data_IF_463078437994
#
_entry.id   IF_463078437994
#
_cell.length_a   1.000
_cell.length_b   1.000
_cell.length_c   1.000
_cell.angle_alpha   90.00
_cell.angle_beta   90.00
_cell.angle_gamma   90.00
#
_symmetry.space_group_name_H-M   'P 1'
#
loop_
_entity.id
_entity.type
_entity.pdbx_description
1 polymer ?
#
# COMPACT_ATOMS: atom_id res chain seq x y z
N UNK A 1 16.65 10.99 -12.64
CA UNK A 1 15.83 11.54 -13.25
C UNK A 1 15.09 12.17 -12.40
N UNK A 2 14.66 13.16 -12.74
CA UNK A 2 13.40 14.33 -11.89
C UNK A 2 11.78 13.41 -12.13
N UNK A 3 12.09 13.04 -10.71
CA UNK A 3 10.07 12.32 -10.97
C UNK A 3 9.70 13.42 -9.38
N UNK A 4 9.49 14.21 -8.85
CA UNK A 4 9.09 14.97 -7.76
C UNK A 4 7.52 14.16 -7.19
N UNK A 5 6.73 15.01 -8.23
CA UNK A 5 4.94 14.07 -8.45
C UNK A 5 5.29 12.98 -8.04
N UNK A 6 5.92 11.91 -9.11
CA UNK A 6 5.80 10.60 -8.67
C UNK A 6 6.13 9.70 -7.93
N UNK A 7 7.16 10.06 -7.26
CA UNK A 7 8.48 9.88 -5.57
C UNK A 7 6.97 10.33 -5.09
N UNK A 8 6.65 11.31 -4.73
CA UNK A 8 5.55 11.45 -3.83
C UNK A 8 4.30 10.80 -3.71
N UNK A 9 3.84 10.40 -5.18
CA UNK A 9 2.13 9.40 -5.51
C UNK A 9 2.95 8.61 -4.78
N UNK A 10 3.64 7.95 -5.47
CA UNK A 10 4.09 6.56 -4.92
C UNK A 10 4.58 6.07 -3.60
N UNK A 11 4.61 6.93 -2.84
CA UNK A 11 5.24 7.14 -1.52
C UNK A 11 4.08 7.22 -0.46
N UNK A 12 2.99 8.22 -1.16
CA UNK A 12 1.90 8.27 -0.49
C UNK A 12 0.61 6.67 -0.53
N UNK A 13 0.78 6.50 -1.88
CA UNK A 13 0.17 5.31 -2.01
C UNK A 13 0.35 4.25 -1.31
N UNK A 14 1.79 3.64 -1.15
CA UNK A 14 1.97 2.87 -0.79
C UNK A 14 1.99 3.06 0.76
N UNK A 15 1.69 4.19 1.51
CA UNK A 15 1.27 4.57 2.78
C UNK A 15 0.07 4.28 3.22
N UNK A 16 -0.98 4.42 2.38
CA UNK A 16 -2.31 4.48 2.13
C UNK A 16 -2.30 2.62 2.18
N UNK A 17 -1.85 1.92 1.28
CA UNK A 17 -2.16 0.23 1.38
C UNK A 17 -1.82 -0.14 2.46
N UNK A 18 -0.69 0.27 3.13
CA UNK A 18 0.12 -0.06 4.58
C UNK A 18 -1.63 -0.08 5.31
N UNK A 19 -2.25 0.47 5.42
CA UNK A 19 -3.28 0.41 6.16
C UNK A 19 -4.57 -0.46 5.61
N UNK A 20 -5.01 -0.22 4.20
CA UNK A 20 -6.35 -0.85 3.60
C UNK A 20 -5.69 -2.82 2.98
N UNK A 21 -4.33 -2.79 3.03
CA UNK A 21 -4.43 -4.28 2.42
C UNK A 21 -4.00 -5.26 3.38
N UNK A 22 -4.24 -6.31 4.15
CA UNK A 22 -3.79 -7.27 4.58
C UNK A 22 -2.68 -7.76 4.36
N UNK A 23 -2.04 -8.39 5.29
CA UNK A 23 -0.64 -8.73 5.28
C UNK A 23 0.21 -9.48 4.03
N UNK A 24 -0.80 -10.67 3.47
CA UNK A 24 0.16 -11.26 2.29
C UNK A 24 -0.37 -10.85 1.09
N UNK A 25 -1.56 -10.57 1.04
CA UNK A 25 -1.99 -9.60 -0.43
C UNK A 25 -0.80 -8.52 -0.13
N UNK A 26 -0.78 -7.61 0.27
CA UNK A 26 0.83 -6.31 0.24
C UNK A 26 2.14 -7.35 -0.13
N UNK A 27 2.13 -8.38 0.65
CA UNK A 27 3.73 -9.09 0.02
C UNK A 27 3.34 -9.70 -1.19
N UNK A 28 2.08 -10.29 -1.58
CA UNK A 28 2.27 -10.93 -3.49
C UNK A 28 2.34 -9.85 -4.04
N UNK A 29 2.00 -8.46 -3.78
CA UNK A 29 1.77 -7.14 -4.68
C UNK A 29 3.10 -6.61 -4.60
N UNK A 30 3.83 -6.67 -3.54
CA UNK A 30 5.38 -6.09 -3.66
C UNK A 30 6.10 -7.03 -5.12
N UNK A 31 5.57 -8.11 -4.46
CA UNK A 31 6.89 -9.74 -6.17
C UNK A 31 5.87 -9.04 -6.74
N UNK A 32 4.71 -9.29 -7.00
CA UNK A 32 4.51 -8.84 -8.88
C UNK A 32 4.17 -7.69 -9.17
N UNK A 33 4.65 -6.41 -8.53
CA UNK A 33 4.87 -5.45 -8.46
C UNK A 33 6.38 -4.93 -9.53
N UNK A 34 7.59 -6.08 -9.18
CA UNK A 34 8.64 -5.98 -9.70
C UNK A 34 8.67 -6.28 -10.96
N UNK A 35 8.10 -7.62 -11.18
CA UNK A 35 8.10 -8.07 -12.58
C UNK A 35 7.11 -7.00 -13.57
N UNK A 36 5.77 -6.38 -12.75
CA UNK A 36 5.40 -5.66 -13.46
C UNK A 36 6.22 -4.21 -13.88
N UNK A 37 7.27 -3.69 -13.50
CA UNK A 37 7.97 -2.93 -13.71
C UNK A 37 8.94 -3.41 -14.66
N UNK A 38 9.51 -4.62 -14.59
CA UNK A 38 10.64 -5.14 -15.56
C UNK A 38 9.93 -5.19 -16.84
N UNK A 39 8.65 -5.59 -17.04
CA UNK A 39 7.92 -6.19 -18.85
C UNK A 39 7.35 -4.66 -19.04
N UNK A 40 6.97 -3.59 -18.14
CA UNK A 40 7.01 -2.14 -18.87
C UNK A 40 8.53 -1.36 -19.36
N UNK A 41 9.88 -1.71 -18.43
CA UNK A 41 10.90 -1.17 -18.85
C UNK A 41 11.33 -1.86 -20.16
N UNK A 42 11.10 -3.25 -20.36
CA UNK A 42 11.22 -3.71 -21.95
C UNK A 42 10.11 -3.46 -22.63
N UNK A 43 9.40 -2.54 -22.43
CA UNK A 43 8.87 -2.20 -23.58
C UNK A 43 7.65 -3.34 -24.07
N UNK A 44 7.10 -4.33 -22.98
CA UNK A 44 6.52 -5.23 -23.01
C UNK A 44 5.17 -5.11 -22.90
N UNK A 45 4.69 -4.12 -23.19
CA UNK A 45 3.10 -3.43 -22.66
C UNK A 45 2.13 -4.45 -23.04
N UNK A 46 2.01 -4.73 -24.55
CA UNK A 46 1.28 -5.61 -25.14
C UNK A 46 0.86 -7.05 -24.47
N UNK A 47 1.49 -7.46 -23.64
CA UNK A 47 1.77 -8.84 -23.37
C UNK A 47 1.13 -9.02 -22.35
N UNK A 48 0.29 -10.45 -22.07
CA UNK A 48 -1.02 -11.50 -21.62
C UNK A 48 -0.71 -10.99 -19.97
N UNK A 49 0.71 -11.30 -19.55
CA UNK A 49 1.19 -11.04 -18.40
C UNK A 49 0.99 -9.85 -17.92
N UNK A 50 1.35 -8.57 -18.58
CA UNK A 50 0.96 -7.80 -18.22
C UNK A 50 -0.33 -7.01 -17.75
N UNK A 51 -1.56 -7.74 -18.38
CA UNK A 51 -2.54 -7.59 -18.41
C UNK A 51 -3.22 -7.74 -17.21
N UNK A 52 -2.60 -9.38 -16.78
CA UNK A 52 -3.10 -10.64 -15.71
C UNK A 52 -2.52 -9.39 -14.66
N UNK A 53 -1.35 -8.89 -14.46
CA UNK A 53 -0.79 -8.06 -13.24
C UNK A 53 -1.62 -7.08 -13.10
N UNK A 54 -2.34 -6.49 -14.47
CA UNK A 54 -2.77 -5.12 -13.90
C UNK A 54 -4.15 -5.69 -13.22
N UNK A 55 -5.03 -6.71 -13.55
CA UNK A 55 -6.05 -6.92 -13.36
C UNK A 55 -5.87 -7.54 -11.40
N UNK A 56 -4.88 -8.25 -11.57
CA UNK A 56 -4.64 -8.04 -10.26
C UNK A 56 -4.50 -6.79 -9.18
N UNK A 57 -3.89 -6.05 -9.68
CA UNK A 57 -3.94 -4.49 -8.97
C UNK A 57 -4.92 -3.61 -8.87
N UNK A 58 -5.94 -3.69 -10.15
CA UNK A 58 -7.00 -3.36 -10.03
C UNK A 58 -8.11 -3.96 -8.50
N UNK A 59 -8.11 -5.74 -8.58
CA UNK A 59 -8.64 -6.07 -7.58
C UNK A 59 -8.31 -6.00 -6.12
N UNK A 60 -6.68 -5.31 -5.36
CA UNK A 60 -6.09 -5.56 -4.72
C UNK A 60 -6.72 -3.55 -4.84
N UNK A 61 -6.62 -2.86 -5.15
CA UNK A 61 -7.11 -1.35 -5.48
C UNK A 61 -8.70 -0.69 -5.11
N UNK A 62 -9.41 -1.91 -4.74
CA UNK A 62 -10.96 -1.92 -4.61
C UNK A 62 -11.28 -0.87 -3.46
N UNK A 63 -10.29 -1.25 -2.54
CA UNK A 63 -10.73 -0.30 -1.00
C UNK A 63 -9.47 0.17 -0.56
N UNK A 64 -8.57 0.93 -1.49
CA UNK A 64 -7.51 1.45 -1.46
C UNK A 64 -7.94 2.94 -1.38
N UNK A 65 -8.59 3.38 -0.58
CA UNK A 65 -9.38 4.92 -0.79
C UNK A 65 -9.86 5.57 0.84
N UNK A 66 -8.76 6.91 0.53
CA UNK A 66 -8.14 7.38 1.50
C UNK A 66 -7.60 8.84 1.93
N UNK A 67 -7.20 9.59 2.42
CA UNK A 67 -6.49 10.53 2.52
C UNK A 67 -4.64 10.60 3.18
N UNK A 68 -4.14 10.79 2.90
CA UNK A 68 -2.49 10.58 3.19
C UNK A 68 -2.20 12.18 3.21
N UNK A 69 -1.59 12.57 4.52
CA UNK A 69 -0.87 13.46 4.49
C UNK A 69 0.80 13.36 4.61
N UNK A 70 1.67 14.53 4.10
CA UNK A 70 3.09 14.42 3.98
C UNK A 70 3.94 15.50 4.04
N UNK A 71 4.78 15.71 4.90
CA UNK A 71 5.94 16.95 4.47
C UNK A 71 6.95 16.46 3.88
N UNK A 72 6.71 17.69 2.97
CA UNK A 72 8.17 17.85 2.18
C UNK A 72 9.01 18.50 2.80
N UNK A 73 10.46 17.90 2.68
CA UNK A 73 11.24 19.23 3.67
C UNK A 73 12.69 18.60 2.99
N UNK A 74 13.46 19.72 2.36
CA UNK A 74 14.73 19.63 2.20
C UNK A 74 14.96 18.17 1.19
N UNK A 75 14.59 17.41 0.17
CA UNK A 75 14.40 16.35 -0.57
C UNK A 75 13.63 15.30 -0.18
N UNK A 76 13.06 15.23 1.15
CA UNK A 76 12.10 14.68 2.34
C UNK A 76 10.86 14.29 2.11
N UNK A 77 10.00 12.67 1.92
CA UNK A 77 9.21 12.48 2.11
C UNK A 77 8.51 11.93 3.76
N UNK A 78 7.97 12.74 4.47
CA UNK A 78 7.83 11.99 5.87
C UNK A 78 5.76 12.10 5.94
N UNK A 79 6.03 11.15 6.46
CA UNK A 79 4.82 10.86 6.77
C UNK A 79 3.95 11.60 8.34
N UNK A 80 3.14 11.71 7.85
CA UNK A 80 2.18 13.14 8.60
C UNK A 80 0.51 13.03 9.00
N UNK A 81 0.73 11.76 8.20
CA UNK A 81 -0.72 11.15 8.77
C UNK A 81 -1.91 10.00 7.69
N UNK A 82 -2.70 9.43 8.05
CA UNK A 82 -3.25 8.69 6.99
C UNK A 82 -4.97 8.25 7.39
N UNK A 83 -5.53 8.68 7.24
CA UNK A 83 -7.08 7.80 7.26
C UNK A 83 -8.04 7.33 5.72
N UNK A 84 -8.33 6.50 5.99
CA UNK A 84 -9.38 5.43 4.87
C UNK A 84 -10.49 4.91 6.11
N UNK A 85 -11.79 5.03 5.27
CA UNK A 85 -12.70 4.44 5.89
C UNK A 85 -13.05 2.57 5.54
N UNK A 86 -12.09 2.20 5.30
CA UNK A 86 -11.13 0.85 5.09
C UNK A 86 -10.70 0.60 5.45
N UNK A 87 -9.98 1.24 6.52
CA UNK A 87 -8.35 0.69 7.11
C UNK A 87 -8.72 -0.90 8.20
N UNK A 88 -8.05 -1.14 7.84
CA UNK A 88 -7.42 -3.11 8.77
C UNK A 88 -7.12 -1.87 10.14
N UNK A 89 -6.64 -1.07 10.37
CA UNK A 89 -6.33 -0.97 11.72
C UNK A 89 -7.35 -1.11 12.84
N UNK A 90 -7.25 -1.62 14.12
CA UNK A 90 -8.51 -1.55 14.94
C UNK A 90 -7.82 -0.85 16.20
N UNK A 91 -7.61 0.40 16.12
CA UNK A 91 -7.33 0.67 17.19
C UNK A 91 -7.67 -0.31 19.19
N UNK A 92 -9.35 -0.75 18.79
CA UNK A 92 -9.39 -2.06 19.92
C UNK A 92 -8.30 -2.91 20.15
N UNK A 93 -8.19 -3.56 18.73
CA UNK A 93 -7.24 -4.45 19.02
C UNK A 93 -5.28 -4.56 19.01
N UNK A 94 -4.97 -2.89 19.20
CA UNK A 94 -3.87 -2.49 19.40
C UNK A 94 -3.33 -1.58 20.52
N UNK A 95 -4.42 -1.44 21.13
CA UNK A 95 -4.49 -0.59 22.60
C UNK A 95 -3.84 -2.13 24.04
N UNK A 96 -3.01 -1.50 24.21
CA UNK A 96 -2.64 -2.32 25.54
C UNK A 96 -3.64 -2.23 26.82
N UNK A 97 -4.63 -1.62 27.12
CA UNK A 97 -5.72 -1.33 28.14
C UNK A 97 -6.49 -2.31 27.97
N UNK A 98 -7.11 -2.29 29.02
CA UNK A 98 -7.85 -3.67 29.33
C UNK A 98 -9.23 -3.80 28.88
N UNK A 99 -8.97 -4.47 27.38
CA UNK A 99 -9.63 -5.05 26.62
C UNK A 99 -9.59 -6.09 26.25
N UNK A 100 -11.13 -6.92 26.43
CA UNK A 100 -10.61 -8.66 26.20
C UNK A 100 -10.84 -8.93 24.61
N UNK A 101 -10.59 -8.27 24.22
CA UNK A 101 -10.67 -8.33 22.60
C UNK A 101 -9.52 -9.01 21.67
N UNK A 102 -8.25 -9.27 22.68
CA UNK A 102 -7.32 -10.07 22.40
C UNK A 102 -6.63 -11.00 23.27
N UNK A 103 -6.85 -12.18 22.85
CA UNK A 103 -6.95 -13.17 24.00
C UNK A 103 -5.11 -13.54 23.67
N UNK A 104 -4.54 -13.63 24.67
CA UNK A 104 -3.10 -13.44 25.28
C UNK A 104 -2.94 -14.73 25.18
N UNK A 105 -3.51 -15.92 25.61
CA UNK A 105 -3.53 -17.43 25.43
C UNK A 105 -3.24 -18.31 24.35
N UNK A 106 -3.38 -17.38 22.65
CA UNK A 106 -3.23 -17.68 21.92
C UNK A 106 -2.01 -17.27 21.25
N UNK A 107 -1.14 -17.42 21.98
CA UNK A 107 0.08 -16.40 21.23
C UNK A 107 1.08 -17.26 21.64
#
# INVERSE_FOLDING_TARGET
YETPGGTILYFAHNYLESICLDKMTSHKKQELSITFAELVYNGQWYTPLREALSAFVDKTQENVTGKVKLKLYKGNIIKAGVWSTYSLYSEKIATFGEDNEYNQADS
#
